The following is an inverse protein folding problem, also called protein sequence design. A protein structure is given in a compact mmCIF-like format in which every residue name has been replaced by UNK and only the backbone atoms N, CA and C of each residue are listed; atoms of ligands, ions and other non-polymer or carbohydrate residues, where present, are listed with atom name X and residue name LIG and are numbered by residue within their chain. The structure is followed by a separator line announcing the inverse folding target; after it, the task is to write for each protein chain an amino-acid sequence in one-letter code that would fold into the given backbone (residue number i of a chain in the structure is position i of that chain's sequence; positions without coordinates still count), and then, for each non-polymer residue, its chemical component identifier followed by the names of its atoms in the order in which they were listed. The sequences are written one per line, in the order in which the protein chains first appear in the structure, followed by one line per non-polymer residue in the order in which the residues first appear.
data_IF_405135627188
#
_entry.id   IF_405135627188
#
_cell.length_a   1.000
_cell.length_b   1.000
_cell.length_c   1.000
_cell.angle_alpha   90.00
_cell.angle_beta   90.00
_cell.angle_gamma   90.00
#
_symmetry.space_group_name_H-M   'P 1'
#
loop_
_entity.id
_entity.type
_entity.pdbx_description
1 polymer ?
#
# COMPACT_ATOMS: atom_id res chain seq x y z
N UNK A 1 -1.42 -2.56 -28.96
CA UNK A 1 0.13 -3.29 -28.65
C UNK A 1 0.91 -2.31 -27.29
N UNK A 2 1.08 -2.56 -26.30
CA UNK A 2 1.38 -1.78 -24.95
C UNK A 2 2.65 -2.07 -24.67
N UNK A 3 2.97 -0.86 -24.77
CA UNK A 3 4.72 -0.71 -24.43
C UNK A 3 4.93 -1.54 -23.12
N UNK A 4 6.26 -1.84 -22.66
CA UNK A 4 6.26 -2.52 -21.06
C UNK A 4 5.98 -0.79 -20.16
N UNK A 5 6.07 -0.12 -20.09
CA UNK A 5 5.70 1.44 -19.82
C UNK A 5 4.22 2.26 -19.99
N UNK A 6 3.45 1.66 -20.76
CA UNK A 6 2.19 1.84 -21.29
C UNK A 6 1.15 2.76 -19.70
N UNK A 7 1.26 1.87 -19.29
CA UNK A 7 0.05 2.37 -18.11
C UNK A 7 0.70 3.31 -16.77
N UNK A 8 2.26 3.70 -17.02
CA UNK A 8 2.89 4.85 -16.35
C UNK A 8 2.49 5.85 -16.72
N UNK A 9 2.90 6.01 -18.19
CA UNK A 9 3.28 6.86 -18.91
C UNK A 9 1.16 7.30 -19.07
N UNK A 10 0.45 6.54 -19.44
CA UNK A 10 -0.21 6.74 -19.96
C UNK A 10 -1.56 7.59 -18.38
N UNK A 11 -1.15 7.41 -16.61
CA UNK A 11 -1.36 6.99 -16.05
C UNK A 11 -1.25 8.52 -15.41
N UNK A 12 0.28 8.87 -15.69
CA UNK A 12 0.88 10.23 -15.26
C UNK A 12 0.21 11.06 -16.42
N UNK A 13 0.04 10.62 -17.77
CA UNK A 13 -0.61 11.63 -18.60
C UNK A 13 -2.22 11.95 -18.10
N UNK A 14 -2.95 11.10 -17.75
CA UNK A 14 -4.55 11.48 -17.08
C UNK A 14 -4.18 12.45 -15.81
N UNK A 15 -3.31 12.51 -15.22
CA UNK A 15 -2.84 13.39 -14.19
C UNK A 15 -2.27 14.63 -14.78
N UNK A 16 -2.05 14.94 -15.87
CA UNK A 16 -1.73 16.25 -16.25
C UNK A 16 -2.90 16.53 -16.98
N UNK A 17 -3.85 15.77 -17.27
CA UNK A 17 -4.89 16.11 -18.30
C UNK A 17 -5.58 16.73 -17.53
N UNK A 18 -6.02 16.05 -15.89
CA UNK A 18 -6.57 16.50 -14.87
C UNK A 18 -6.55 17.82 -14.21
N UNK A 19 -5.49 18.24 -14.86
CA UNK A 19 -4.36 19.42 -14.31
C UNK A 19 -3.36 19.03 -12.53
N UNK A 20 -3.43 18.04 -12.31
CA UNK A 20 -2.92 18.00 -11.44
C UNK A 20 -1.15 17.53 -11.84
N UNK A 21 -0.34 18.27 -10.97
CA UNK A 21 1.24 18.44 -10.73
C UNK A 21 1.93 17.37 -9.61
N UNK A 22 3.06 15.83 -10.12
CA UNK A 22 3.03 15.19 -8.92
C UNK A 22 4.30 16.21 -8.34
N UNK A 23 3.77 15.91 -7.13
CA UNK A 23 5.05 16.32 -6.02
C UNK A 23 5.54 15.38 -5.58
N UNK A 24 7.43 14.58 -6.22
CA UNK A 24 7.85 13.53 -6.03
C UNK A 24 8.55 14.25 -4.28
N UNK A 25 8.07 13.07 -3.38
CA UNK A 25 9.15 13.38 -2.30
C UNK A 25 10.23 12.85 -2.09
N UNK A 26 10.57 11.79 -2.98
CA UNK A 26 12.26 11.62 -2.84
C UNK A 26 13.08 12.96 -2.64
N UNK A 27 13.44 13.89 -3.12
CA UNK A 27 14.22 15.19 -2.93
C UNK A 27 13.56 15.77 -1.71
N UNK A 28 12.89 15.70 -0.97
CA UNK A 28 12.32 16.48 -0.22
C UNK A 28 13.11 15.65 1.37
N UNK A 29 12.89 14.21 1.19
CA UNK A 29 13.50 12.71 1.97
C UNK A 29 14.75 13.16 2.19
N UNK A 30 15.51 13.39 1.02
CA UNK A 30 16.80 13.34 1.00
C UNK A 30 17.18 14.66 1.70
N UNK A 31 16.87 15.78 1.45
CA UNK A 31 16.98 16.84 1.80
C UNK A 31 17.09 16.98 4.17
N UNK A 32 15.74 16.02 3.83
CA UNK A 32 15.64 15.88 5.58
C UNK A 32 16.96 15.04 5.90
N UNK A 33 17.46 13.98 5.32
CA UNK A 33 18.51 13.48 5.43
C UNK A 33 19.91 13.92 5.56
N UNK A 34 19.84 15.34 4.59
CA UNK A 34 21.20 15.65 5.02
C UNK A 34 21.35 16.81 6.23
N UNK A 35 20.05 17.57 6.31
CA UNK A 35 19.60 18.37 7.63
C UNK A 35 18.07 18.09 8.13
N UNK A 36 18.41 17.45 9.42
CA UNK A 36 17.26 16.96 9.96
C UNK A 36 16.72 17.63 10.62
N UNK A 37 17.02 18.96 10.98
CA UNK A 37 16.35 19.77 11.23
C UNK A 37 15.42 20.83 10.37
N UNK A 38 15.23 20.30 9.03
CA UNK A 38 14.39 20.26 7.91
C UNK A 38 12.96 19.97 8.20
N UNK A 39 13.00 18.82 9.24
CA UNK A 39 11.68 17.88 9.75
C UNK A 39 10.53 19.47 10.61
N UNK A 40 11.25 20.05 11.08
CA UNK A 40 10.47 21.43 12.21
C UNK A 40 10.55 22.64 11.16
N UNK A 41 11.06 22.66 10.04
CA UNK A 41 10.62 23.87 9.04
C UNK A 41 9.40 24.00 8.41
N UNK A 42 9.33 25.76 8.40
CA UNK A 42 7.84 25.78 8.21
C UNK A 42 7.77 25.76 6.35
N UNK A 43 9.04 25.36 5.83
CA UNK A 43 9.55 25.82 4.83
C UNK A 43 8.59 23.74 3.99
N UNK A 44 8.61 23.10 4.99
CA UNK A 44 7.88 21.53 4.79
C UNK A 44 6.62 21.30 4.96
N UNK A 45 6.22 22.88 5.64
CA UNK A 45 4.63 22.73 5.94
C UNK A 45 3.92 23.25 4.81
N UNK A 46 4.89 24.05 3.70
CA UNK A 46 4.65 24.97 2.86
C UNK A 46 4.59 24.35 1.27
N UNK A 47 4.08 23.55 1.06
CA UNK A 47 4.85 22.51 -0.30
C UNK A 47 5.88 22.00 -0.21
N UNK A 48 7.47 21.79 0.52
CA UNK A 48 8.76 21.92 0.76
C UNK A 48 9.08 22.84 -0.03
N UNK A 49 9.15 23.88 -0.08
CA UNK A 49 9.40 25.15 -1.36
C UNK A 49 9.11 24.75 -2.95
N UNK A 50 8.30 23.61 -2.95
CA UNK A 50 7.88 23.67 -4.80
C UNK A 50 7.15 24.82 -5.16
N UNK A 51 7.04 25.00 -6.26
CA UNK A 51 6.84 25.69 -7.01
C UNK A 51 6.00 25.63 -8.47
N UNK A 52 5.00 25.91 -9.00
CA UNK A 52 4.04 27.11 -8.58
C UNK A 52 3.20 26.20 -7.19
N UNK A 53 3.48 27.63 -6.50
CA UNK A 53 2.34 27.44 -5.13
C UNK A 53 1.11 28.31 -5.94
N UNK A 54 0.22 27.83 -6.60
CA UNK A 54 -0.70 28.35 -7.07
C UNK A 54 -1.74 29.69 -6.25
N UNK A 55 -2.14 30.41 -6.34
CA UNK A 55 -2.99 31.19 -5.44
C UNK A 55 -4.06 30.18 -4.94
N UNK A 56 -5.23 29.66 -5.88
CA UNK A 56 -5.97 28.65 -5.68
C UNK A 56 -5.82 27.63 -5.19
N UNK A 57 -4.56 26.95 -4.88
CA UNK A 57 -3.87 25.45 -4.39
C UNK A 57 -4.51 25.59 -3.07
N UNK A 58 -5.65 24.27 -3.14
CA UNK A 58 -5.99 23.82 -1.44
C UNK A 58 -5.53 23.40 -0.99
N UNK A 59 -5.64 23.69 0.98
CA UNK A 59 -4.87 23.46 1.66
C UNK A 59 -4.58 21.74 1.87
N UNK A 60 -5.51 21.14 1.10
CA UNK A 60 -5.21 19.81 1.42
C UNK A 60 -3.67 19.26 0.22
N UNK A 61 -3.58 20.23 -0.37
CA UNK A 61 -2.51 19.95 -1.55
C UNK A 61 -0.91 20.24 -0.39
N UNK A 62 -1.09 21.59 0.67
CA UNK A 62 -0.10 20.99 1.40
C UNK A 62 0.17 20.14 2.60
N UNK A 63 -1.29 19.70 3.11
CA UNK A 63 -1.72 18.59 3.89
C UNK A 63 -0.81 17.25 3.77
N UNK A 64 -1.12 16.80 2.10
CA UNK A 64 -0.83 16.04 1.15
C UNK A 64 1.01 15.54 1.33
N UNK A 65 1.29 16.62 0.86
CA UNK A 65 3.05 16.97 0.80
C UNK A 65 4.01 16.65 2.45
N UNK A 66 3.08 17.65 3.29
CA UNK A 66 3.78 17.36 4.50
C UNK A 66 3.56 15.97 5.32
N UNK A 67 2.20 15.51 5.37
CA UNK A 67 1.77 14.54 6.12
C UNK A 67 2.81 13.03 5.14
N UNK A 68 2.75 13.28 3.80
CA UNK A 68 3.45 11.87 2.88
C UNK A 68 4.55 12.11 2.96
N UNK A 69 5.27 12.94 3.72
CA UNK A 69 6.33 13.01 3.64
C UNK A 69 7.00 12.68 4.75
N UNK A 70 6.29 12.98 5.70
CA UNK A 70 6.58 12.48 7.54
C UNK A 70 5.91 11.01 7.37
N UNK A 71 5.33 10.30 6.63
CA UNK A 71 4.62 9.35 6.14
C UNK A 71 6.24 8.38 5.56
N UNK A 72 6.75 8.73 4.88
CA UNK A 72 7.50 8.45 3.98
C UNK A 72 9.08 8.30 4.52
N UNK A 73 9.02 9.22 5.37
CA UNK A 73 10.60 9.36 6.25
C UNK A 73 10.31 8.19 7.42
N UNK A 74 9.27 8.20 8.00
CA UNK A 74 8.65 7.06 9.05
C UNK A 74 8.56 5.60 8.53
N UNK A 75 8.47 5.47 7.51
CA UNK A 75 8.55 4.16 7.05
C UNK A 75 9.45 3.26 7.05
N UNK A 76 10.39 4.14 6.68
CA UNK A 76 11.79 3.49 6.88
C UNK A 76 12.03 2.69 7.76
N UNK A 77 11.60 3.38 8.73
CA UNK A 77 11.82 3.08 10.31
C UNK A 77 10.96 1.74 10.55
N UNK A 78 9.44 2.02 10.26
CA UNK A 78 8.28 1.15 9.86
C UNK A 78 8.76 -0.63 8.96
N UNK A 79 9.15 -0.36 8.24
CA UNK A 79 9.75 -1.64 6.96
C UNK A 79 10.65 -2.57 7.95
N UNK A 80 11.72 -1.73 8.63
CA UNK A 80 12.51 -2.55 9.29
C UNK A 80 11.76 -3.10 10.47
N UNK A 81 11.23 -2.33 11.18
CA UNK A 81 9.80 -3.30 12.70
C UNK A 81 9.69 -3.92 12.15
N UNK A 82 8.55 -4.01 10.82
CA UNK A 82 8.06 -5.35 10.24
C UNK A 82 8.39 -6.66 10.27
N UNK A 83 9.64 -6.51 9.59
CA UNK A 83 10.85 -7.61 8.96
C UNK A 83 11.35 -8.30 10.43
N UNK A 84 11.47 -6.99 11.06
CA UNK A 84 11.96 -7.49 13.02
C UNK A 84 10.47 -8.52 13.33
N UNK A 85 9.80 -7.84 13.05
CA UNK A 85 8.90 -8.61 14.05
C UNK A 85 7.42 -9.82 13.58
N UNK A 86 8.27 -10.03 12.27
CA UNK A 86 7.36 -11.55 11.16
C UNK A 86 7.70 -12.71 12.28
N UNK A 87 6.56 -13.30 12.58
CA UNK A 87 6.48 -14.35 13.50
C UNK A 87 6.73 -15.42 12.64
N UNK A 88 8.06 -16.30 12.57
CA UNK A 88 8.45 -17.51 11.89
C UNK A 88 8.20 -18.82 12.99
N UNK A 89 7.64 -19.79 12.09
CA UNK A 89 7.81 -21.28 13.11
C UNK A 89 9.35 -21.61 12.65
N UNK A 90 9.38 -22.52 13.41
CA UNK A 90 10.69 -23.72 13.36
C UNK A 90 11.77 -23.67 11.67
N UNK A 91 10.35 -23.93 10.49
CA UNK A 91 10.45 -24.16 9.46
C UNK A 91 10.90 -22.82 8.24
N UNK A 92 10.62 -21.86 9.46
CA UNK A 92 10.61 -20.30 8.42
C UNK A 92 9.19 -20.24 8.08
N UNK A 93 8.57 -20.51 8.25
CA UNK A 93 6.91 -20.53 7.45
C UNK A 93 6.16 -18.90 8.72
N UNK A 94 5.20 -18.50 7.98
CA UNK A 94 4.69 -16.88 8.69
C UNK A 94 3.42 -17.73 9.23
N UNK A 95 3.44 -17.57 10.84
CA UNK A 95 2.96 -17.65 11.63
C UNK A 95 1.46 -15.98 11.46
N UNK A 96 0.47 -16.91 11.17
CA UNK A 96 -0.96 -15.69 11.10
C UNK A 96 -1.85 -15.57 12.25
N UNK A 97 -2.02 -15.16 12.73
CA UNK A 97 -3.04 -15.30 13.72
C UNK A 97 -4.71 -15.60 12.92
N UNK A 98 -5.77 -16.50 14.06
CA UNK A 98 -6.72 -16.44 13.42
C UNK A 98 -7.42 -14.95 13.84
N UNK A 99 -8.32 -14.16 12.92
CA UNK A 99 -8.86 -12.61 13.13
C UNK A 99 -9.88 -13.22 14.26
N UNK A 100 -9.72 -12.65 15.11
CA UNK A 100 -11.40 -12.70 16.59
C UNK A 100 -13.02 -12.68 15.95
N UNK A 101 -12.74 -12.19 14.95
CA UNK A 101 -14.06 -11.62 14.14
C UNK A 101 -14.30 -11.82 12.41
N UNK A 102 -13.37 -13.18 11.98
CA UNK A 102 -13.59 -12.91 10.82
C UNK A 102 -14.44 -13.62 10.18
N UNK A 103 -14.89 -13.24 9.02
CA UNK A 103 -16.42 -13.36 8.54
C UNK A 103 -16.11 -14.57 7.60
N UNK A 104 -15.00 -15.08 7.62
CA UNK A 104 -14.71 -16.42 6.48
C UNK A 104 -14.85 -17.90 8.17
N UNK A 105 -14.95 -17.94 9.35
CA UNK A 105 -15.13 -18.54 10.21
C UNK A 105 -14.17 -19.62 10.06
N UNK A 106 -12.73 -19.52 9.91
CA UNK A 106 -11.63 -20.65 9.81
C UNK A 106 -10.76 -20.59 11.03
N UNK A 107 -9.85 -21.36 10.88
CA UNK A 107 -8.96 -21.04 12.31
C UNK A 107 -8.05 -21.95 12.02
N UNK A 108 -6.37 -21.28 11.99
CA UNK A 108 -5.44 -22.03 12.08
C UNK A 108 -5.14 -23.28 12.55
N UNK A 109 -6.07 -23.32 13.96
CA UNK A 109 -6.13 -24.53 14.93
C UNK A 109 -6.61 -25.74 14.09
N UNK A 110 -7.12 -25.78 12.99
CA UNK A 110 -7.95 -26.51 12.22
C UNK A 110 -7.69 -26.87 10.92
N UNK A 111 -6.43 -27.34 11.11
CA UNK A 111 -5.58 -27.76 9.56
C UNK A 111 -6.65 -28.34 8.65
N UNK A 112 -7.62 -29.65 9.67
CA UNK A 112 -8.73 -30.38 8.08
C UNK A 112 -9.32 -29.48 7.90
N UNK A 113 -10.00 -28.44 8.62
CA UNK A 113 -10.95 -27.11 8.23
C UNK A 113 -10.21 -26.49 6.89
N UNK A 114 -9.14 -26.03 7.52
CA UNK A 114 -8.27 -25.27 6.26
C UNK A 114 -7.97 -26.09 4.99
N UNK A 115 -7.89 -27.45 4.76
CA UNK A 115 -7.59 -28.29 3.92
C UNK A 115 -8.94 -28.36 2.70
N UNK A 116 -10.27 -28.67 3.78
CA UNK A 116 -11.12 -28.50 3.19
C UNK A 116 -12.09 -27.26 2.45
N UNK A 117 -11.49 -25.80 3.24
CA UNK A 117 -12.29 -24.62 2.66
C UNK A 117 -12.23 -24.39 0.95
N UNK A 118 -13.08 -24.16 0.70
CA UNK A 118 -13.47 -23.59 -0.77
C UNK A 118 -12.18 -22.57 -1.29
N UNK A 119 -11.75 -22.59 -2.32
CA UNK A 119 -10.55 -21.37 -2.21
C UNK A 119 -11.18 -19.91 -1.75
N UNK A 120 -12.06 -19.21 -1.97
CA UNK A 120 -12.36 -17.83 -2.33
C UNK A 120 -12.73 -17.48 -0.82
N UNK A 121 -12.84 -18.66 0.27
CA UNK A 121 -13.03 -18.82 1.83
C UNK A 121 -11.63 -18.87 2.28
N UNK A 122 -11.09 -19.53 1.90
CA UNK A 122 -9.47 -19.78 1.93
C UNK A 122 -8.60 -18.26 1.68
N UNK A 123 -8.95 -17.64 0.35
CA UNK A 123 -8.25 -16.92 0.26
C UNK A 123 -8.43 -15.15 1.20
N UNK A 124 -9.88 -15.21 0.99
CA UNK A 124 -10.46 -14.52 1.98
C UNK A 124 -10.42 -14.61 3.81
N UNK A 125 -9.94 -15.33 4.16
CA UNK A 125 -9.21 -15.60 5.89
C UNK A 125 -7.93 -15.39 5.12
N UNK A 126 -6.95 -15.96 4.52
CA UNK A 126 -5.78 -15.36 4.42
C UNK A 126 -5.51 -13.98 4.82
N UNK A 127 -6.10 -13.18 3.45
CA UNK A 127 -6.25 -11.83 3.33
C UNK A 127 -6.44 -10.69 4.91
N UNK A 128 -7.56 -11.89 5.54
CA UNK A 128 -7.76 -10.87 6.78
C UNK A 128 -6.84 -11.19 8.13
N UNK A 129 -5.93 -12.32 8.14
CA UNK A 129 -5.41 -13.07 8.86
C UNK A 129 -4.15 -12.28 8.78
N UNK A 130 -3.60 -11.91 7.29
CA UNK A 130 -2.34 -11.18 7.62
C UNK A 130 -2.42 -9.96 7.70
N UNK A 131 -3.85 -8.91 7.45
CA UNK A 131 -4.17 -7.50 7.74
C UNK A 131 -3.91 -7.71 9.12
N UNK A 132 -5.15 -8.36 9.83
CA UNK A 132 -4.79 -8.66 11.44
C UNK A 132 -2.99 -8.76 12.21
N UNK A 133 -2.12 -9.66 11.40
CA UNK A 133 -1.05 -9.65 11.84
C UNK A 133 -0.02 -7.91 11.65
N UNK A 134 -0.42 -7.44 10.33
CA UNK A 134 0.41 -6.47 10.47
C UNK A 134 -0.33 -5.17 11.45
N UNK A 135 -1.40 -5.11 11.59
CA UNK A 135 -2.21 -4.28 12.58
C UNK A 135 -2.02 -4.68 13.96
N UNK A 136 -1.23 -5.75 14.19
CA UNK A 136 -0.34 -5.76 15.42
C UNK A 136 1.06 -5.17 15.79
N UNK A 137 1.87 -5.37 14.28
CA UNK A 137 2.98 -5.14 13.86
C UNK A 137 2.91 -3.29 14.04
N UNK A 138 2.28 -3.09 13.10
CA UNK A 138 1.73 -1.71 12.82
C UNK A 138 1.92 -0.51 14.39
N UNK A 139 0.82 -1.44 15.28
CA UNK A 139 0.82 -0.57 16.70
C UNK A 139 1.59 -0.70 17.20
N UNK A 140 2.49 -2.05 17.37
CA UNK A 140 3.70 -1.74 18.26
C UNK A 140 4.90 -0.85 17.58
N UNK A 141 4.55 -0.69 16.23
CA UNK A 141 5.43 0.58 16.15
C UNK A 141 5.09 1.72 16.36
N UNK A 142 3.44 1.64 16.29
CA UNK A 142 3.43 3.41 16.57
C UNK A 142 3.31 3.71 17.49
N UNK A 143 3.21 2.98 18.97
CA UNK A 143 3.96 3.03 20.33
C UNK A 143 4.91 3.25 20.30
N UNK A 144 6.34 2.69 19.95
CA UNK A 144 7.36 2.70 20.08
C UNK A 144 7.85 4.00 19.20
N UNK A 145 6.96 4.70 18.56
CA UNK A 145 7.54 6.13 18.09
C UNK A 145 6.64 7.17 19.09
N UNK A 146 5.74 6.29 19.69
CA UNK A 146 5.25 7.62 20.86
C UNK A 146 5.98 7.30 22.39
N UNK A 147 6.42 6.52 22.28
CA UNK A 147 7.12 6.42 23.69
C UNK A 147 8.59 7.09 23.44
N UNK A 148 9.34 7.15 21.99
CA UNK A 148 10.46 7.99 21.87
C UNK A 148 10.11 9.48 22.14
N UNK A 149 8.90 9.74 21.41
CA UNK A 149 8.87 10.99 21.86
C UNK A 149 8.52 11.59 22.77
N UNK A 150 7.72 10.89 23.92
CA UNK A 150 7.85 11.00 25.20
C UNK A 150 9.08 10.92 25.90
N UNK A 151 9.85 10.33 25.55
CA UNK A 151 11.42 10.08 25.93
C UNK A 151 11.95 11.35 25.54
N UNK A 152 12.25 12.08 24.42
CA UNK A 152 12.60 12.98 23.84
C UNK A 152 11.99 14.66 24.87
N UNK A 153 11.16 14.72 25.33
CA UNK A 153 10.26 15.54 25.53
C UNK A 153 10.70 15.38 27.50
N UNK A 154 10.59 14.63 27.97
CA UNK A 154 11.21 13.98 29.46
C UNK A 154 12.94 15.00 29.40
N UNK A 155 13.29 14.19 28.65
CA UNK A 155 15.01 14.73 28.70
C UNK A 155 15.25 15.82 27.99
N UNK A 156 14.51 16.38 27.03
CA UNK A 156 15.27 17.94 26.57
C UNK A 156 15.76 17.63 25.32
N UNK A 157 15.53 16.25 24.62
CA UNK A 157 15.93 16.03 23.58
C UNK A 157 15.29 16.20 22.44
N UNK A 158 15.89 16.20 20.70
CA UNK A 158 15.12 15.56 19.91
C UNK A 158 16.12 14.82 19.07
N UNK A 159 15.61 13.69 18.65
CA UNK A 159 15.64 12.50 17.52
C UNK A 159 14.74 12.63 16.41
N UNK A 160 15.64 12.22 15.10
CA UNK A 160 14.23 12.83 13.81
C UNK A 160 12.89 12.07 13.60
N UNK A 161 13.02 10.42 14.86
CA UNK A 161 11.84 9.98 14.90
C UNK A 161 10.71 10.69 15.52
N UNK A 162 11.03 11.25 16.80
CA UNK A 162 10.64 12.06 17.90
C UNK A 162 10.08 13.60 16.90
N UNK A 163 10.88 13.85 15.91
CA UNK A 163 10.59 15.01 15.44
C UNK A 163 9.94 14.88 14.35
N UNK A 164 9.79 13.76 13.06
CA UNK A 164 8.82 13.15 12.48
C UNK A 164 7.17 12.77 12.84
N UNK A 165 7.54 12.46 14.05
CA UNK A 165 6.13 11.54 14.65
C UNK A 165 5.27 12.43 15.84
N UNK A 166 5.51 14.10 16.01
CA UNK A 166 5.79 15.17 16.68
C UNK A 166 4.77 16.38 15.65
N UNK A 167 5.64 16.25 14.47
CA UNK A 167 4.93 16.99 13.40
C UNK A 167 4.12 16.28 12.70
N UNK A 168 3.96 15.13 12.48
CA UNK A 168 2.98 14.58 11.73
C UNK A 168 1.27 14.56 12.63
N UNK A 169 1.64 13.95 14.13
CA UNK A 169 0.34 14.21 14.81
C UNK A 169 0.25 15.84 14.92
N UNK A 170 0.54 16.71 14.95
CA UNK A 170 0.41 17.87 14.85
C UNK A 170 -0.30 18.26 13.67
N UNK A 171 0.22 17.71 12.33
CA UNK A 171 -0.61 18.08 11.03
C UNK A 171 -1.99 17.16 11.18
N UNK A 172 -1.68 16.07 11.14
CA UNK A 172 -3.38 15.43 11.45
C UNK A 172 -4.32 15.75 11.84
N UNK A 173 -4.18 16.55 13.49
CA UNK A 173 -4.97 17.03 14.23
C UNK A 173 -5.93 18.42 13.47
N UNK A 174 -4.66 18.88 12.62
CA UNK A 174 -4.99 20.25 12.53
C UNK A 174 -5.83 20.03 10.64
N UNK A 175 -5.41 19.25 10.03
CA UNK A 175 -5.81 18.31 9.05
C UNK A 175 -7.62 18.85 8.50
N UNK A 176 -7.24 19.26 7.47
CA UNK A 176 -9.27 19.20 7.06
C UNK A 176 -9.17 18.00 5.96
N UNK A 177 -8.33 17.74 6.07
CA UNK A 177 -8.55 16.22 4.79
C UNK A 177 -8.87 15.17 5.57
N UNK A 178 -7.67 14.84 6.46
CA UNK A 178 -7.88 13.83 7.78
C UNK A 178 -8.63 13.86 9.07
N UNK A 179 -8.51 14.92 9.58
CA UNK A 179 -9.55 15.54 10.82
C UNK A 179 -11.15 14.85 10.54
N UNK A 180 -11.47 15.21 9.68
CA UNK A 180 -13.18 15.13 9.79
C UNK A 180 -13.34 12.75 10.04
N UNK A 181 -12.48 12.30 9.33
CA UNK A 181 -12.33 10.94 9.38
C UNK A 181 -11.81 10.49 11.16
N UNK A 182 -11.31 11.36 11.63
CA UNK A 182 -10.60 10.83 13.13
C UNK A 182 -9.09 10.09 12.78
N UNK A 183 -8.31 10.74 11.51
CA UNK A 183 -7.03 9.57 11.16
C UNK A 183 -5.98 10.30 11.93
N UNK A 184 -5.43 9.22 12.40
CA UNK A 184 -4.19 9.45 13.39
C UNK A 184 -2.73 8.56 12.65
N UNK A 185 -1.81 8.61 13.11
CA UNK A 185 -0.46 7.83 12.37
C UNK A 185 -0.72 6.46 12.54
N UNK A 186 -1.84 5.72 13.34
CA UNK A 186 -1.74 4.49 13.97
C UNK A 186 -2.17 4.02 12.36
N UNK A 187 -3.96 4.56 12.72
CA UNK A 187 -4.78 4.48 11.37
C UNK A 187 -4.41 4.27 10.00
N UNK A 188 -4.07 5.98 9.46
CA UNK A 188 -3.81 6.18 8.07
C UNK A 188 -2.45 5.54 7.65
N UNK A 189 -1.95 4.64 8.82
CA UNK A 189 -0.71 3.35 8.21
C UNK A 189 -1.11 2.09 7.98
N UNK A 190 -2.20 2.00 8.75
CA UNK A 190 -2.92 0.70 8.67
C UNK A 190 -3.52 0.67 7.37
N UNK A 191 -4.58 1.61 6.93
CA UNK A 191 -5.02 1.76 5.78
C UNK A 191 -4.43 1.85 4.51
N UNK A 192 -2.91 2.48 4.69
CA UNK A 192 -2.25 2.39 3.49
C UNK A 192 -1.70 1.39 3.37
N UNK A 193 -0.81 0.66 4.43
CA UNK A 193 -0.59 -0.84 4.51
C UNK A 193 -1.19 -1.78 3.85
N UNK A 194 -2.49 -1.93 4.11
CA UNK A 194 -3.38 -3.03 3.49
C UNK A 194 -3.67 -2.68 2.16
N UNK A 195 -3.99 -1.40 1.84
CA UNK A 195 -4.54 -1.53 0.13
C UNK A 195 -3.43 -1.86 -0.34
N UNK A 196 -1.97 -1.48 0.21
CA UNK A 196 -0.65 -1.82 -0.54
C UNK A 196 -0.53 -3.50 -0.96
N UNK A 197 -0.90 -4.08 0.39
CA UNK A 197 -0.84 -5.62 0.26
C UNK A 197 -2.01 -6.02 0.19
N UNK A 198 -3.11 -5.72 -0.23
CA UNK A 198 -4.35 -6.34 -1.09
C UNK A 198 -3.65 -5.90 -2.74
N UNK A 199 -3.24 -4.90 -2.82
CA UNK A 199 -3.32 -5.02 -4.35
C UNK A 199 -1.99 -6.10 -4.25
N UNK A 200 -0.73 -6.25 -3.75
CA UNK A 200 0.00 -7.60 -4.04
C UNK A 200 -0.93 -8.70 -3.80
N UNK A 201 -2.21 -8.84 -3.19
CA UNK A 201 -3.04 -9.92 -3.52
C UNK A 201 -3.67 -10.59 -4.87
N UNK A 202 -4.14 -9.43 -4.94
CA UNK A 202 -4.70 -9.09 -6.33
C UNK A 202 -4.09 -9.62 -7.54
N UNK A 203 -2.45 -9.29 -7.48
CA UNK A 203 -1.22 -9.80 -8.73
C UNK A 203 -1.41 -10.88 -8.35
N UNK A 204 -1.35 -11.12 -7.35
CA UNK A 204 -0.90 -12.93 -7.08
C UNK A 204 -1.92 -14.01 -7.21
N UNK A 205 -3.37 -13.45 -6.91
CA UNK A 205 -4.50 -14.06 -7.36
C UNK A 205 -5.11 -13.60 -9.17
N UNK A 206 -4.60 -12.64 -9.67
CA UNK A 206 -4.44 -12.70 -10.98
C UNK A 206 -3.88 -13.49 -11.81
N UNK A 207 -2.79 -14.02 -10.99
CA UNK A 207 -2.15 -15.05 -11.83
C UNK A 207 -2.60 -16.12 -12.70
N UNK A 208 -2.75 -16.98 -11.39
CA UNK A 208 -3.49 -18.21 -12.25
C UNK A 208 -5.01 -17.90 -12.85
N UNK A 209 -5.72 -16.60 -12.59
CA UNK A 209 -6.81 -16.46 -13.42
C UNK A 209 -6.67 -16.04 -14.98
N UNK A 210 -5.26 -15.40 -14.77
CA UNK A 210 -4.81 -14.98 -16.07
C UNK A 210 -4.31 -16.21 -17.18
N UNK A 211 -3.67 -16.78 -16.53
CA UNK A 211 -2.86 -17.85 -17.24
C UNK A 211 -2.66 -18.83 -16.05
N UNK A 212 -3.80 -19.80 -16.73
CA UNK A 212 -4.01 -21.01 -15.91
C UNK A 212 -2.87 -22.17 -16.15
N UNK A 213 -2.74 -23.40 -15.52
CA UNK A 213 -1.64 -24.55 -16.03
C UNK A 213 -0.84 -24.70 -15.54
N UNK A 214 0.11 -23.16 -14.70
CA UNK A 214 1.35 -23.21 -14.39
C UNK A 214 1.53 -23.90 -13.17
N UNK A 215 3.16 -24.33 -12.57
CA UNK A 215 3.30 -24.44 -11.05
C UNK A 215 3.42 -23.88 -10.62
N UNK A 216 2.96 -23.78 -9.08
CA UNK A 216 3.55 -22.79 -7.99
C UNK A 216 4.66 -21.67 -8.04
N UNK A 217 5.78 -22.29 -8.38
CA UNK A 217 7.00 -21.62 -8.88
C UNK A 217 6.88 -20.93 -10.09
N UNK A 218 6.52 -20.81 -10.61
CA UNK A 218 6.10 -20.00 -12.20
C UNK A 218 5.04 -19.29 -11.72
N UNK A 219 4.53 -19.25 -10.94
CA UNK A 219 3.21 -18.21 -10.44
C UNK A 219 4.02 -17.43 -9.79
N UNK A 220 4.89 -17.46 -8.80
CA UNK A 220 5.81 -17.18 -7.95
C UNK A 220 6.54 -15.91 -8.61
N UNK A 221 7.45 -16.42 -9.80
CA UNK A 221 8.51 -15.92 -10.85
C UNK A 221 7.30 -14.79 -11.42
N UNK A 222 6.16 -15.19 -12.01
CA UNK A 222 5.12 -14.40 -12.84
C UNK A 222 4.56 -12.98 -11.96
N UNK A 223 4.12 -13.32 -10.50
CA UNK A 223 3.81 -11.92 -9.77
C UNK A 223 5.20 -11.25 -9.48
N UNK A 224 6.33 -11.98 -8.86
CA UNK A 224 7.76 -11.18 -9.04
C UNK A 224 8.37 -9.97 -9.95
N UNK A 225 8.02 -10.50 -11.07
CA UNK A 225 8.45 -9.67 -12.54
C UNK A 225 7.35 -9.03 -12.77
N UNK A 226 5.76 -9.12 -12.41
CA UNK A 226 4.78 -8.20 -12.63
C UNK A 226 4.52 -7.20 -12.07
N UNK A 227 5.48 -7.24 -10.43
CA UNK A 227 5.30 -6.22 -9.83
C UNK A 227 5.63 -4.99 -10.18
N UNK A 228 6.58 -4.45 -11.18
CA UNK A 228 6.87 -3.61 -11.36
C UNK A 228 6.12 -2.47 -12.14
N UNK A 229 5.40 -3.76 -13.16
CA UNK A 229 4.18 -2.87 -13.96
C UNK A 229 2.52 -2.51 -12.93
N UNK A 230 2.98 -3.01 -12.18
CA UNK A 230 1.69 -2.69 -10.35
C UNK A 230 2.13 -1.32 -9.72
N UNK A 231 3.62 -1.26 -9.38
CA UNK A 231 3.84 -0.11 -9.10
C UNK A 231 3.34 1.26 -9.64
N UNK A 232 3.28 1.87 -10.60
CA UNK A 232 2.67 2.93 -10.99
C UNK A 232 1.46 3.25 -9.92
N UNK A 233 0.73 2.38 -9.51
CA UNK A 233 -0.40 2.42 -8.85
C UNK A 233 -0.34 3.56 -7.64
N UNK A 234 0.98 3.37 -7.14
CA UNK A 234 1.25 3.59 -5.77
C UNK A 234 1.73 5.12 -5.96
N UNK A 235 2.33 5.38 -7.12
CA UNK A 235 2.43 6.83 -7.63
C UNK A 235 1.77 7.87 -7.91
N UNK A 236 0.08 7.35 -7.96
CA UNK A 236 -0.85 8.11 -8.78
C UNK A 236 -1.63 9.05 -7.50
N UNK A 237 -2.65 9.88 -7.75
CA UNK A 237 -3.22 10.39 -6.55
C UNK A 237 -4.63 9.63 -6.06
N UNK A 238 -4.74 9.42 -4.83
CA UNK A 238 -6.04 8.26 -4.46
C UNK A 238 -6.83 8.33 -4.83
N UNK A 239 -7.03 9.79 -5.62
CA UNK A 239 -8.67 9.91 -6.06
C UNK A 239 -8.49 8.84 -7.48
N UNK A 240 -8.00 8.85 -8.30
CA UNK A 240 -7.45 8.09 -9.61
C UNK A 240 -7.24 6.76 -9.29
N UNK A 241 -6.69 6.55 -8.23
CA UNK A 241 -6.33 5.23 -7.50
C UNK A 241 -7.76 4.30 -7.56
N UNK A 242 -8.29 5.11 -6.70
CA UNK A 242 -9.68 4.49 -6.24
C UNK A 242 -11.29 4.25 -7.78
N UNK A 243 -10.51 5.15 -8.39
CA UNK A 243 -11.84 5.02 -9.43
C UNK A 243 -11.02 3.92 -10.23
N UNK A 244 -9.42 3.80 -10.63
CA UNK A 244 -9.03 2.83 -11.13
C UNK A 244 -9.32 1.37 -10.80
N UNK A 245 -9.53 1.12 -9.37
CA UNK A 245 -9.66 -0.26 -8.42
C UNK A 245 -11.03 -0.75 -8.64
N UNK A 246 -12.13 0.19 -8.56
CA UNK A 246 -13.45 0.27 -8.74
C UNK A 246 -13.55 -0.29 -10.15
N UNK A 247 -13.18 0.73 -11.47
CA UNK A 247 -13.74 0.23 -12.46
C UNK A 247 -13.03 -0.86 -13.00
N UNK A 248 -12.06 -1.61 -12.57
CA UNK A 248 -11.46 -2.81 -12.47
C UNK A 248 -11.18 -3.83 -11.86
N UNK A 249 -12.65 -3.69 -11.41
CA UNK A 249 -13.35 -4.53 -10.22
C UNK A 249 -12.29 -5.04 -9.37
N UNK A 250 -11.44 -4.52 -8.51
CA UNK A 250 -10.28 -5.09 -8.05
C UNK A 250 -10.62 -4.52 -6.14
N UNK A 251 -11.20 -3.71 -6.28
CA UNK A 251 -11.97 -3.43 -4.81
C UNK A 251 -13.57 -3.85 -5.02
N UNK A 252 -13.62 -4.01 -3.40
CA UNK A 252 -15.38 -4.89 -3.54
C UNK A 252 -15.83 -3.81 -3.39
N UNK A 253 -17.39 -4.12 -3.39
CA UNK A 253 -18.43 -3.40 -3.37
C UNK A 253 -18.82 -2.70 -1.83
N UNK A 254 -18.21 -3.62 -0.99
CA UNK A 254 -18.78 -2.80 0.36
C UNK A 254 -17.20 -2.80 1.41
N UNK A 255 -16.60 -2.48 0.16
CA UNK A 255 -14.87 -1.88 0.41
C UNK A 255 -13.96 -2.54 1.26
N UNK A 256 -14.45 -4.27 1.52
CA UNK A 256 -13.39 -4.90 2.60
C UNK A 256 -12.56 -5.51 1.78
N UNK A 257 -11.07 -5.04 1.73
CA UNK A 257 -10.56 -5.62 0.81
C UNK A 257 -9.83 -6.81 1.02
N UNK A 258 -10.92 -7.42 2.04
CA UNK A 258 -10.10 -8.85 2.32
C UNK A 258 -10.57 -10.06 1.67
N UNK A 259 -12.21 -9.23 0.83
CA UNK A 259 -12.42 -10.29 0.05
C UNK A 259 -11.72 -10.36 -1.51
N UNK A 260 -11.41 -11.92 -1.64
CA UNK A 260 -10.84 -12.62 -3.18
C UNK A 260 -10.97 -11.71 -4.57
N UNK A 261 -10.00 -11.77 -5.10
CA UNK A 261 -9.93 -10.77 -6.88
C UNK A 261 -11.27 -11.80 -7.61
N UNK A 262 -11.78 -11.04 -7.91
CA UNK A 262 -13.33 -11.78 -8.69
C UNK A 262 -12.87 -12.14 -9.97
N UNK A 263 -13.27 -13.10 -10.48
CA UNK A 263 -13.06 -13.47 -11.89
C UNK A 263 -13.07 -13.05 -12.73
N UNK A 264 -14.34 -12.07 -12.74
CA UNK A 264 -14.38 -10.85 -13.78
C UNK A 264 -13.83 -9.73 -13.52
N UNK A 265 -12.79 -9.59 -12.90
CA UNK A 265 -12.04 -8.34 -12.97
C UNK A 265 -11.29 -7.78 -14.45
N UNK A 266 -10.80 -6.67 -14.48
CA UNK A 266 -10.56 -5.87 -15.72
C UNK A 266 -9.12 -5.23 -15.64
N UNK A 267 -8.38 -5.08 -14.45
CA UNK A 267 -7.61 -4.12 -14.13
C UNK A 267 -6.28 -5.28 -14.59
N UNK A 268 -5.99 -6.02 -14.28
CA UNK A 268 -5.05 -6.94 -14.85
C UNK A 268 -4.75 -7.98 -15.73
N UNK A 269 -4.28 -7.27 -16.77
CA UNK A 269 -4.12 -8.32 -18.18
C UNK A 269 -3.34 -9.58 -18.17
N UNK A 270 -2.97 -10.36 -18.90
CA UNK A 270 -1.56 -11.21 -19.09
C UNK A 270 -0.99 -10.60 -20.47
N UNK A 271 0.31 -10.32 -20.61
CA UNK A 271 0.77 -9.83 -21.75
C UNK A 271 2.27 -11.47 -22.18
N UNK A 272 1.28 -11.49 -23.55
CA UNK A 272 1.80 -13.34 -23.80
C UNK A 272 3.34 -13.16 -24.20
N UNK A 273 3.36 -12.00 -24.96
CA UNK A 273 5.26 -11.50 -26.03
C UNK A 273 6.25 -10.88 -24.54
N UNK A 274 5.73 -10.79 -23.69
CA UNK A 274 6.46 -9.53 -22.45
C UNK A 274 6.29 -11.30 -21.14
N UNK A 275 5.61 -11.89 -21.27
CA UNK A 275 5.49 -13.11 -19.57
C UNK A 275 5.04 -11.88 -18.45
N UNK A 276 3.99 -11.38 -18.51
CA UNK A 276 4.35 -10.25 -17.51
C UNK A 276 2.75 -9.86 -17.33
N UNK A 277 1.97 -9.71 -15.98
CA UNK A 277 0.87 -9.31 -15.69
C UNK A 277 1.16 -7.55 -15.77
N UNK A 278 -0.04 -7.01 -16.67
CA UNK A 278 0.27 -5.67 -16.54
C UNK A 278 -1.05 -5.07 -16.68
N UNK A 279 -1.22 -3.73 -16.28
CA UNK A 279 -2.61 -3.09 -15.82
C UNK A 279 -3.29 -2.33 -16.89
N UNK A 280 -4.41 -2.36 -16.79
CA UNK A 280 -5.63 -2.03 -18.13
C UNK A 280 -5.68 -0.58 -18.30
N UNK A 281 -4.96 0.23 -19.49
CA UNK A 281 -4.76 1.58 -19.39
C UNK A 281 -6.21 2.15 -19.56
N UNK A 282 -7.24 1.28 -20.24
CA UNK A 282 -7.92 1.63 -20.64
C UNK A 282 -9.41 2.49 -19.64
N UNK A 283 -8.98 2.03 -18.23
CA UNK A 283 -9.55 2.30 -17.28
C UNK A 283 -9.47 3.20 -16.63
N UNK A 284 -7.95 3.81 -17.23
CA UNK A 284 -7.70 5.45 -16.12
C UNK A 284 -9.00 6.37 -16.67
N UNK A 285 -9.42 7.05 -15.86
CA UNK A 285 -10.12 8.14 -15.73
C UNK A 285 -9.33 9.51 -15.26
N UNK A 286 -9.01 10.49 -16.10
CA UNK A 286 -8.52 11.93 -15.72
C UNK A 286 -9.76 12.68 -14.73
N UNK A 287 -9.52 12.47 -13.66
CA UNK A 287 -9.84 12.84 -12.15
C UNK A 287 -9.10 13.87 -11.27
N UNK A 288 -9.43 14.99 -11.50
CA UNK A 288 -9.12 15.75 -10.09
C UNK A 288 -10.26 16.21 -8.82
N UNK A 289 -10.02 16.41 -7.96
CA UNK A 289 -11.17 17.63 -7.13
C UNK A 289 -10.92 18.81 -7.84
N UNK A 290 -12.43 19.44 -7.52
CA UNK A 290 -11.86 20.90 -7.71
C UNK A 290 -10.91 21.75 -7.11
N UNK A 291 -9.98 22.61 -7.50
CA UNK A 291 -8.90 23.50 -6.93
C UNK A 291 -8.01 22.51 -6.69
N UNK A 292 -7.89 20.73 -6.77
CA UNK A 292 -6.87 20.21 -6.57
C UNK A 292 -5.86 20.03 -7.75
N UNK A 293 -4.58 20.79 -7.47
CA UNK A 293 -3.32 20.54 -8.25
C UNK A 293 -2.29 19.68 -8.23
N UNK A 294 -1.98 19.48 -6.38
CA UNK A 294 -0.96 18.65 -6.48
C UNK A 294 -1.59 17.20 -6.21
N UNK A 295 -0.64 16.66 -6.35
CA UNK A 295 -0.28 15.10 -5.84
C UNK A 295 0.91 14.21 -5.51
N UNK A 296 1.26 13.59 -4.18
CA UNK A 296 2.61 12.81 -4.11
C UNK A 296 2.61 11.21 -4.95
N UNK A 297 1.36 10.39 -4.22
CA UNK A 297 1.42 9.42 -4.30
C UNK A 297 1.53 8.90 -2.77
N UNK A 298 1.65 7.38 -2.69
CA UNK A 298 1.71 6.68 -1.88
C UNK A 298 2.80 6.79 -1.12
N UNK A 299 2.97 7.18 0.31
CA UNK A 299 3.92 6.80 1.02
C UNK A 299 5.30 6.05 0.93
N UNK A 300 4.69 5.02 1.10
CA UNK A 300 5.18 3.15 1.02
C UNK A 300 5.91 3.13 -0.36
N UNK A 301 5.73 4.30 -1.17
CA UNK A 301 6.54 3.92 -2.41
C UNK A 301 8.22 4.76 -2.66
N UNK A 302 8.21 5.39 -1.56
CA UNK A 302 9.31 6.46 -0.96
C UNK A 302 10.43 5.31 0.07
N UNK A 303 9.45 4.64 1.09
CA UNK A 303 10.30 3.85 1.80
C UNK A 303 10.70 2.88 1.07
N UNK A 304 12.16 2.56 0.56
CA UNK A 304 12.47 1.51 -0.13
C UNK A 304 12.40 0.01 0.19
N UNK A 305 11.85 -0.39 -1.09
CA UNK A 305 11.35 -1.98 -0.30
C UNK A 305 10.08 -2.20 0.60
N UNK A 306 9.58 -1.30 1.02
CA UNK A 306 8.40 -1.70 1.52
C UNK A 306 7.17 -2.72 1.12
N UNK A 307 6.72 -2.10 -0.08
CA UNK A 307 6.04 -2.77 -1.13
C UNK A 307 6.67 -4.18 -1.51
N UNK A 308 7.73 -4.13 -1.50
CA UNK A 308 8.24 -5.62 -1.81
C UNK A 308 8.12 -6.21 -0.82
N UNK A 309 8.65 -5.82 0.13
CA UNK A 309 8.10 -6.65 1.35
C UNK A 309 6.49 -6.91 1.48
N UNK A 310 5.77 -6.13 1.36
CA UNK A 310 4.35 -6.70 0.93
C UNK A 310 4.15 -7.99 0.03
N UNK A 311 5.04 -7.83 -1.00
CA UNK A 311 4.46 -9.11 -2.06
C UNK A 311 5.37 -10.18 -1.64
N UNK A 312 6.38 -10.04 -0.73
CA UNK A 312 7.38 -10.98 -0.34
C UNK A 312 6.53 -12.34 0.54
N UNK A 313 5.37 -11.07 1.33
CA UNK A 313 4.34 -11.88 2.32
C UNK A 313 3.37 -12.89 2.03
N UNK A 314 2.77 -11.60 0.77
CA UNK A 314 2.12 -12.76 -0.32
C UNK A 314 2.22 -13.76 -0.20
N UNK A 315 3.57 -13.47 -1.45
CA UNK A 315 4.10 -14.94 -1.98
C UNK A 315 4.44 -16.18 -0.97
N UNK A 316 5.21 -15.45 0.24
CA UNK A 316 5.04 -16.89 1.07
C UNK A 316 3.89 -17.27 1.52
N UNK A 317 2.82 -16.43 1.91
CA UNK A 317 1.44 -17.40 2.43
C UNK A 317 1.21 -18.11 0.68
N UNK A 318 1.24 -17.51 -0.19
CA UNK A 318 0.44 -18.21 -1.01
C UNK A 318 0.98 -19.48 -1.87
N UNK A 319 2.62 -19.55 -1.67
CA UNK A 319 2.91 -20.65 -1.33
C UNK A 319 3.05 -21.56 -0.47
N UNK A 320 3.12 -20.95 1.21
CA UNK A 320 2.77 -21.96 2.32
C UNK A 320 1.01 -22.99 2.28
N UNK A 321 0.14 -22.12 1.78
CA UNK A 321 -1.27 -22.45 1.72
C UNK A 321 -1.57 -23.08 0.49
N UNK A 322 -0.36 -23.22 -0.29
CA UNK A 322 -0.91 -23.88 -1.51
C UNK A 322 -2.14 -22.97 -2.92
N UNK A 323 -2.18 -21.94 -2.77
CA UNK A 323 -3.41 -20.93 -3.05
C UNK A 323 -3.42 -21.01 -4.64
N UNK A 324 -2.25 -20.83 -5.70
CA UNK A 324 -1.92 -21.06 -6.69
C UNK A 324 -3.17 -22.20 -7.17
N UNK A 325 -2.46 -23.42 -6.76
CA UNK A 325 -3.36 -24.22 -7.21
C UNK A 325 -5.25 -24.55 -6.78
N UNK A 326 -5.09 -23.87 -5.71
CA UNK A 326 -6.97 -23.65 -5.48
C UNK A 326 -7.25 -22.77 -6.26
N UNK A 327 -6.82 -21.80 -7.19
CA UNK A 327 -7.74 -20.54 -7.73
C UNK A 327 -7.23 -21.27 -9.24
N UNK A 328 -6.79 -21.98 -9.56
CA UNK A 328 -6.51 -22.50 -11.29
C UNK A 328 -8.33 -22.70 -11.22
N UNK A 329 -8.76 -23.63 -10.30
CA UNK A 329 -10.37 -24.18 -10.86
C UNK A 329 -11.50 -23.22 -10.98
N UNK A 330 -10.56 -21.90 -10.35
CA UNK A 330 -12.01 -21.07 -10.66
C UNK A 330 -11.84 -19.91 -12.02
N UNK A 331 -11.37 -20.82 -13.26
CA UNK A 331 -10.96 -20.06 -14.48
C UNK A 331 -12.25 -21.47 -15.31
N UNK A 332 -12.57 -22.33 -14.78
CA UNK A 332 -13.19 -23.73 -15.69
C UNK A 332 -15.08 -23.59 -15.61
#
# INVERSE_FOLDING_TARGET
MARTNDFALTYAGAHEEAGMTRINLAPILHRIAEDPNYLLSEELLTLAGHCPAHADTRKEDFEKVAINTLLGFLYVDLREHIIARMPLDESGHLLLPTPPESPHGLDFADPDGLAAADPDRMVGFLRDSVCHLLDAIIKDWAIKVMVEEDRCRTEGTITDIAAAGYVLGRELQKSVLHGPSGYDMLSITKTGSHTALHVCWNLVEAAPLLRPGLEAAAYDDLARRSLKQVLPLAMGSLGMLCQFMAAGKIEADDHQAIHPLRTDQSAFLYDPDKDLIVLNTDLIEPTAMAGERHYTGCPAFYANGLINLYMEIVLTLAAQYGMYVRLQDRVA
#
